data_IF_761735751026
#
_entry.id   IF_761735751026
#
_cell.length_a   1.000
_cell.length_b   1.000
_cell.length_c   1.000
_cell.angle_alpha   90.00
_cell.angle_beta   90.00
_cell.angle_gamma   90.00
#
_symmetry.space_group_name_H-M   'P 1'
#
loop_
_entity.id
_entity.type
_entity.pdbx_description
1 polymer ?
#
# COMPACT_ATOMS: atom_id res chain seq x y z
N UNK A 1 -11.78 4.69 19.86
CA UNK A 1 -11.71 5.88 19.64
C UNK A 1 -10.23 5.57 18.56
N UNK A 2 -10.39 6.64 17.71
CA UNK A 2 -9.16 5.96 16.70
C UNK A 2 -8.27 6.33 17.30
N UNK A 3 -7.17 5.35 17.41
CA UNK A 3 -5.75 5.89 17.81
C UNK A 3 -4.59 6.81 17.05
N UNK A 4 -4.56 5.82 16.05
CA UNK A 4 -4.19 6.35 14.83
C UNK A 4 -4.26 6.58 13.20
N UNK A 5 -4.78 7.90 13.11
CA UNK A 5 -5.27 8.28 11.50
C UNK A 5 -4.22 8.34 10.40
N UNK A 6 -4.22 7.27 9.43
CA UNK A 6 -3.38 7.44 8.61
C UNK A 6 -4.03 8.11 7.04
N UNK A 7 -2.85 8.95 6.31
CA UNK A 7 -3.37 9.74 5.11
C UNK A 7 -2.50 8.94 4.58
N UNK A 8 -2.28 8.22 3.41
CA UNK A 8 -1.42 8.04 2.46
C UNK A 8 -1.51 8.25 1.07
N UNK A 9 -0.62 8.57 0.25
CA UNK A 9 -0.56 8.71 -1.01
C UNK A 9 -0.63 8.20 -2.30
N UNK A 10 -0.71 6.26 -1.78
CA UNK A 10 -1.32 5.64 -2.67
C UNK A 10 -2.08 4.69 -2.09
N UNK A 11 -2.41 3.64 -3.13
CA UNK A 11 -3.51 2.54 -2.92
C UNK A 11 -2.80 1.19 -1.75
N UNK A 12 -1.79 0.74 -2.88
CA UNK A 12 -0.50 -0.05 -2.26
C UNK A 12 0.26 0.49 -0.64
N UNK A 13 0.39 1.64 -0.83
CA UNK A 13 1.53 1.37 0.58
C UNK A 13 0.42 1.95 1.74
N UNK A 14 -0.94 2.49 1.20
CA UNK A 14 -2.31 2.56 2.48
C UNK A 14 -2.64 0.95 2.65
N UNK A 15 -2.65 0.07 1.84
CA UNK A 15 -2.46 -1.51 2.45
C UNK A 15 -1.43 -1.90 3.17
N UNK A 16 -0.07 -1.82 2.52
CA UNK A 16 0.84 -2.43 3.04
C UNK A 16 1.47 -1.71 4.78
N UNK A 17 0.97 -0.31 4.96
CA UNK A 17 0.83 0.02 6.20
C UNK A 17 0.09 -0.45 7.21
N UNK A 18 -1.51 -0.47 6.78
CA UNK A 18 -2.81 -1.22 7.35
C UNK A 18 -2.56 -2.57 8.10
N UNK A 19 -1.62 -2.99 7.20
CA UNK A 19 -1.10 -4.75 7.26
C UNK A 19 -0.24 -4.70 8.44
N UNK A 20 0.94 -3.92 8.35
CA UNK A 20 1.29 -4.07 9.65
C UNK A 20 0.90 -3.06 11.01
N UNK A 21 -0.31 -2.27 11.24
CA UNK A 21 -0.97 -2.37 12.04
C UNK A 21 -1.50 -3.60 12.57
N UNK A 22 -2.65 -4.00 11.73
CA UNK A 22 -3.34 -5.38 12.46
C UNK A 22 -2.16 -6.18 12.95
N UNK A 23 -1.01 -6.48 11.96
CA UNK A 23 -0.13 -7.42 12.26
C UNK A 23 0.77 -7.08 13.43
N UNK A 24 0.52 -6.34 14.13
CA UNK A 24 0.89 -5.69 15.29
C UNK A 24 -0.14 -4.92 16.07
N UNK A 25 -1.46 -5.72 15.87
CA UNK A 25 -2.56 -5.65 17.08
C UNK A 25 -3.45 -4.56 17.46
N UNK A 26 -3.71 -3.66 16.08
CA UNK A 26 -4.48 -2.66 16.07
C UNK A 26 -5.18 -3.12 14.28
N UNK A 27 -6.63 -3.37 14.91
CA UNK A 27 -8.14 -3.09 14.10
C UNK A 27 -7.52 -2.64 13.13
N UNK A 28 -7.73 -2.54 11.92
CA UNK A 28 -7.41 -1.58 10.99
C UNK A 28 -8.66 -1.37 9.97
N UNK A 29 -9.24 -0.39 9.72
CA UNK A 29 -9.93 -0.23 8.40
C UNK A 29 -9.43 0.61 7.36
N UNK A 30 -9.35 0.35 6.00
CA UNK A 30 -8.65 0.77 4.76
C UNK A 30 -9.90 1.92 4.26
N UNK A 31 -10.25 3.08 3.81
CA UNK A 31 -11.00 3.45 3.12
C UNK A 31 -10.02 4.48 1.65
N UNK A 32 -11.15 3.84 0.43
CA UNK A 32 -10.25 5.06 -0.38
C UNK A 32 -11.03 5.82 -0.54
N UNK A 33 -9.94 7.08 -0.93
CA UNK A 33 -10.37 8.63 -1.43
C UNK A 33 -11.01 8.78 0.16
N UNK A 34 -11.45 10.62 0.29
CA UNK A 34 -11.69 11.34 1.66
C UNK A 34 -12.92 10.52 1.63
N UNK A 35 -13.19 9.79 2.93
CA UNK A 35 -14.80 9.26 3.71
C UNK A 35 -16.05 10.52 3.65
N UNK A 36 -17.00 10.36 3.18
CA UNK A 36 -18.24 10.62 3.58
C UNK A 36 -19.33 10.77 3.97
N UNK A 37 -19.25 9.19 4.74
CA UNK A 37 -20.03 8.40 5.79
C UNK A 37 -19.72 8.63 7.12
N UNK A 38 -20.55 8.21 7.93
CA UNK A 38 -19.98 7.40 9.03
C UNK A 38 -18.60 6.72 9.59
N UNK A 39 -17.90 6.87 10.58
CA UNK A 39 -16.88 5.75 11.09
C UNK A 39 -17.16 4.81 11.22
N UNK A 40 -16.39 3.47 10.50
CA UNK A 40 -16.42 1.90 10.28
C UNK A 40 -16.41 1.14 12.40
N UNK A 41 -17.18 1.11 12.85
CA UNK A 41 -16.93 0.62 13.94
C UNK A 41 -16.26 -0.37 14.29
N UNK A 42 -15.54 -0.30 15.73
CA UNK A 42 -14.70 -1.35 16.48
C UNK A 42 -12.94 -1.28 15.57
N UNK A 43 -12.68 -0.32 15.38
CA UNK A 43 -11.34 0.25 14.71
C UNK A 43 -10.62 0.99 15.68
N UNK A 44 -8.76 0.83 15.73
CA UNK A 44 -8.15 1.51 16.47
C UNK A 44 -7.45 2.18 15.58
N UNK A 45 -7.98 1.76 14.17
CA UNK A 45 -7.01 2.56 13.26
C UNK A 45 -7.68 3.00 11.93
N UNK A 46 -7.32 4.05 11.20
CA UNK A 46 -7.85 4.15 9.77
C UNK A 46 -7.32 4.15 8.90
N UNK A 47 -6.73 3.77 7.78
CA UNK A 47 -6.35 4.41 6.76
C UNK A 47 -6.84 5.04 5.22
N UNK A 48 -6.68 6.10 5.17
CA UNK A 48 -7.48 6.79 4.03
C UNK A 48 -6.31 6.66 2.86
N UNK A 49 -6.66 5.98 2.08
CA UNK A 49 -5.95 5.59 0.50
C UNK A 49 -6.19 6.98 -0.24
N UNK A 50 -5.52 7.66 -0.54
CA UNK A 50 -5.39 8.51 -1.59
C UNK A 50 -4.77 8.69 -2.81
N UNK A 51 -4.56 8.99 -4.33
CA UNK A 51 -3.56 9.15 -5.21
C UNK A 51 -2.94 10.15 -5.27
N UNK A 52 -2.45 10.63 -4.17
CA UNK A 52 -1.62 11.74 -4.27
C UNK A 52 -0.10 12.19 -4.31
N UNK A 53 0.64 10.93 -4.47
CA UNK A 53 2.05 10.58 -4.64
C UNK A 53 2.64 12.11 -5.97
N UNK A 54 2.13 11.64 -6.64
CA UNK A 54 2.29 12.87 -8.23
C UNK A 54 1.83 13.45 -9.02
N UNK A 55 0.46 13.47 -8.55
CA UNK A 55 -0.75 14.79 -9.03
C UNK A 55 0.22 16.06 -8.76
N UNK A 56 -0.77 16.93 -9.50
CA UNK A 56 -0.25 18.59 -8.43
C UNK A 56 -0.25 18.50 -7.27
N UNK A 57 0.62 19.60 -6.56
CA UNK A 57 1.08 19.59 -5.03
C UNK A 57 -0.42 20.21 -5.02
N UNK A 58 -1.18 21.31 -5.62
CA UNK A 58 -2.73 21.44 -4.93
C UNK A 58 -3.59 20.69 -4.93
N UNK A 59 -3.64 19.85 -5.71
CA UNK A 59 -4.18 19.06 -5.72
C UNK A 59 -4.08 17.98 -4.26
N UNK A 60 -2.86 17.13 -4.11
CA UNK A 60 -2.12 16.81 -3.09
C UNK A 60 -2.72 16.93 -1.51
N UNK A 61 -2.27 18.46 -1.53
CA UNK A 61 -2.23 19.06 -0.68
C UNK A 61 -4.04 19.15 -0.15
N UNK A 62 -4.47 19.67 -1.04
CA UNK A 62 -6.33 19.60 -0.51
C UNK A 62 -6.95 18.62 -0.22
N UNK A 63 -6.08 17.23 -0.99
CA UNK A 63 -7.07 15.96 -0.58
C UNK A 63 -6.52 15.31 0.62
N UNK A 64 -5.33 16.00 1.19
CA UNK A 64 -4.68 15.13 2.32
C UNK A 64 -5.53 16.31 3.41
N UNK A 65 -5.58 17.44 3.44
CA UNK A 65 -6.43 18.27 4.53
C UNK A 65 -7.60 18.33 4.44
N UNK A 66 -8.50 17.62 3.35
CA UNK A 66 -9.41 16.76 3.83
C UNK A 66 -9.54 15.79 4.59
N UNK A 67 -8.85 14.92 3.91
CA UNK A 67 -8.70 13.74 4.88
C UNK A 67 -8.40 13.86 6.35
N UNK A 68 -7.84 14.96 6.53
CA UNK A 68 -7.43 15.09 8.27
C UNK A 68 -8.37 15.72 8.93
N UNK A 69 -9.23 16.93 8.18
CA UNK A 69 -10.22 17.14 8.24
C UNK A 69 -11.35 16.26 9.16
N UNK A 70 -11.82 15.53 8.24
CA UNK A 70 -12.51 14.16 8.65
C UNK A 70 -12.14 13.52 9.57
N UNK A 71 -10.66 13.42 9.71
CA UNK A 71 -10.07 12.23 10.70
C UNK A 71 -10.15 12.79 12.18
N UNK A 72 -10.00 14.44 12.25
CA UNK A 72 -10.27 15.55 13.10
C UNK A 72 -11.47 15.42 13.47
N UNK A 73 -12.56 15.45 12.90
CA UNK A 73 -14.08 15.23 13.11
C UNK A 73 -14.47 14.13 14.21
N UNK A 74 -13.72 12.77 13.16
CA UNK A 74 -14.04 11.13 14.34
C UNK A 74 -12.91 11.34 15.86
N UNK A 75 -12.28 12.86 15.93
CA UNK A 75 -11.99 12.55 17.63
C UNK A 75 -10.51 12.13 17.23
N UNK A 76 -9.46 11.65 16.05
CA UNK A 76 -8.32 11.52 15.92
C UNK A 76 -7.19 12.40 16.08
N UNK A 77 -6.66 11.81 16.96
CA UNK A 77 -5.11 12.65 17.78
C UNK A 77 -4.23 12.85 17.55
N UNK A 78 -3.65 11.35 16.79
CA UNK A 78 -2.21 11.09 16.19
C UNK A 78 -2.25 11.07 14.28
N UNK A 79 -1.89 11.73 13.90
CA UNK A 79 -1.71 11.59 12.29
C UNK A 79 -0.76 11.24 11.76
N UNK A 80 -1.17 10.03 10.65
CA UNK A 80 0.22 9.48 10.49
C UNK A 80 0.22 9.77 8.73
N UNK A 81 0.98 10.67 8.41
CA UNK A 81 1.24 10.81 6.67
C UNK A 81 2.11 9.94 6.13
N UNK A 82 1.60 8.72 5.72
CA UNK A 82 2.25 7.75 4.76
C UNK A 82 2.73 8.01 3.92
N UNK A 83 3.94 7.63 3.11
CA UNK A 83 4.40 8.21 1.32
C UNK A 83 5.26 6.62 1.45
N UNK A 84 6.30 6.16 0.21
CA UNK A 84 7.03 5.23 -0.48
C UNK A 84 8.27 5.16 0.73
N UNK A 85 8.57 3.87 1.00
CA UNK A 85 10.00 3.94 1.62
C UNK A 85 11.16 4.08 0.94
N UNK A 86 10.75 4.17 -0.53
CA UNK A 86 12.19 4.84 -1.21
C UNK A 86 11.87 6.54 -1.45
N UNK A 87 10.95 7.04 -0.83
CA UNK A 87 11.05 8.65 -0.71
C UNK A 87 10.34 9.01 -1.70
N UNK A 88 10.17 8.63 -2.73
CA UNK A 88 9.36 8.60 -4.48
C UNK A 88 8.55 10.04 -4.12
N UNK A 89 9.13 10.95 -4.74
CA UNK A 89 8.92 12.79 -4.93
C UNK A 89 9.91 13.34 -6.18
N UNK A 90 9.61 14.75 -6.33
CA UNK A 90 10.56 15.38 -6.91
C UNK A 90 10.60 16.84 -6.40
N UNK A 91 11.84 17.40 -6.18
CA UNK A 91 12.06 18.79 -5.95
C UNK A 91 10.61 19.40 -5.38
N UNK A 92 9.69 19.40 -6.66
CA UNK A 92 8.06 20.06 -6.60
C UNK A 92 7.19 19.23 -5.41
N UNK A 93 7.42 17.99 -4.59
CA UNK A 93 6.79 17.08 -3.85
C UNK A 93 6.28 15.68 -4.56
N UNK A 94 5.31 15.24 -3.88
CA UNK A 94 4.33 15.81 -2.84
C UNK A 94 4.74 15.46 -1.19
N UNK A 95 5.71 15.08 -1.00
CA UNK A 95 5.99 14.93 0.35
C UNK A 95 6.19 16.19 1.40
N UNK A 96 7.34 16.78 0.75
CA UNK A 96 7.03 18.40 1.61
C UNK A 96 5.97 18.78 1.91
N UNK A 97 5.36 19.38 0.66
CA UNK A 97 4.19 20.37 0.23
C UNK A 97 2.98 19.88 1.63
N UNK A 98 2.66 18.92 1.27
CA UNK A 98 2.01 17.64 2.08
C UNK A 98 2.29 17.87 3.77
N UNK A 99 3.54 17.74 3.57
CA UNK A 99 3.72 17.85 5.46
C UNK A 99 3.69 19.15 5.98
N UNK A 100 3.85 20.06 5.01
CA UNK A 100 3.79 21.41 5.53
C UNK A 100 2.62 21.31 5.82
N UNK A 101 1.89 21.32 4.84
CA UNK A 101 0.09 21.94 4.96
C UNK A 101 -1.05 20.83 5.77
N UNK A 102 -0.09 19.83 6.91
CA UNK A 102 -0.52 19.05 7.27
C UNK A 102 0.15 19.80 8.83
N UNK A 103 1.43 20.16 8.98
CA UNK A 103 1.81 20.41 10.18
C UNK A 103 1.09 21.95 10.51
N UNK A 104 0.78 23.12 9.39
CA UNK A 104 -0.01 24.23 9.64
C UNK A 104 -1.71 23.89 10.17
N UNK A 105 -2.00 23.15 9.41
CA UNK A 105 -2.98 22.70 9.91
C UNK A 105 -3.91 22.03 11.19
N UNK A 106 -2.44 21.59 11.78
CA UNK A 106 -2.75 20.85 12.78
C UNK A 106 -1.54 21.00 14.24
N UNK A 107 -1.25 22.57 13.86
CA UNK A 107 -0.29 23.98 15.01
C UNK A 107 0.63 23.07 15.62
N UNK A 108 1.11 22.29 14.87
CA UNK A 108 2.50 21.71 15.14
C UNK A 108 3.69 22.24 14.42
N UNK A 109 5.25 22.46 15.51
CA UNK A 109 5.72 23.56 15.02
C UNK A 109 7.00 22.40 14.46
N UNK A 110 7.11 20.81 14.62
CA UNK A 110 7.89 19.65 14.64
C UNK A 110 7.36 18.58 14.00
N UNK A 111 7.93 18.15 13.17
CA UNK A 111 7.32 16.51 12.81
C UNK A 111 8.84 15.69 12.29
N UNK A 112 8.75 14.03 12.59
CA UNK A 112 9.26 13.47 11.51
C UNK A 112 9.55 12.90 10.34
N UNK A 113 10.58 12.03 9.65
CA UNK A 113 10.67 11.32 8.32
C UNK A 113 11.36 10.10 8.65
N UNK A 114 10.31 9.07 8.65
CA UNK A 114 11.05 7.69 9.12
C UNK A 114 10.91 6.89 8.04
N UNK A 115 11.25 6.77 6.55
CA UNK A 115 11.02 5.67 5.41
C UNK A 115 11.22 4.35 6.07
N UNK A 116 12.27 3.76 6.30
CA UNK A 116 12.89 2.77 6.91
C UNK A 116 11.78 1.74 7.27
N UNK A 117 12.16 0.79 6.34
CA UNK A 117 11.43 -0.76 6.69
C UNK A 117 12.48 -1.67 6.46
N UNK A 118 13.19 -2.39 7.62
CA UNK A 118 14.43 -2.90 7.67
C UNK A 118 13.64 -4.46 6.65
N UNK A 119 13.08 -5.26 7.30
CA UNK A 119 12.33 -6.39 6.71
C UNK A 119 12.61 -6.50 5.16
N UNK A 120 11.90 -5.33 4.30
CA UNK A 120 11.92 -4.64 2.99
C UNK A 120 13.52 -4.08 2.63
N UNK A 121 14.74 -4.45 3.26
CA UNK A 121 15.56 -3.68 3.07
C UNK A 121 16.04 -2.13 2.60
N UNK A 122 15.05 -1.64 3.63
CA UNK A 122 14.85 -0.44 3.46
C UNK A 122 15.91 0.07 4.79
N UNK A 123 17.04 0.67 4.90
CA UNK A 123 16.99 1.67 5.90
C UNK A 123 17.91 2.60 5.78
N UNK A 124 18.04 3.23 7.42
CA UNK A 124 18.15 4.53 6.36
C UNK A 124 19.20 4.93 8.33
N UNK A 125 20.50 5.42 7.64
CA UNK A 125 21.94 5.71 8.42
C UNK A 125 22.75 6.75 7.94
N UNK A 126 23.13 7.83 9.09
CA UNK A 126 23.16 9.14 9.25
C UNK A 126 22.57 10.08 8.03
N UNK A 127 21.13 9.83 8.20
CA UNK A 127 20.04 10.79 7.20
C UNK A 127 20.23 9.87 5.40
N UNK A 128 21.29 9.19 5.25
CA UNK A 128 21.28 8.41 4.26
C UNK A 128 19.99 6.80 3.99
N UNK A 129 19.12 7.49 2.54
CA UNK A 129 18.58 5.92 2.60
C UNK A 129 19.24 4.78 1.81
N UNK A 130 19.06 3.76 2.40
CA UNK A 130 19.54 2.90 1.85
C UNK A 130 18.49 1.58 0.58
N UNK A 131 18.69 0.98 -0.18
CA UNK A 131 18.19 -0.11 -1.04
C UNK A 131 18.33 -1.08 -1.06
N UNK A 132 18.00 -2.21 -0.25
CA UNK A 132 19.12 -3.51 0.04
C UNK A 132 20.33 -2.98 0.57
N UNK A 133 21.31 -3.71 -0.11
CA UNK A 133 23.72 -2.81 -0.30
C UNK A 133 23.57 -1.68 -0.46
N UNK A 134 22.55 -0.82 -1.37
CA UNK A 134 22.91 0.43 -2.41
C UNK A 134 22.06 1.56 -1.96
N UNK A 135 23.08 2.58 -1.85
CA UNK A 135 22.60 4.11 -2.00
C UNK A 135 21.14 4.15 -2.62
N UNK A 136 20.19 4.87 -2.52
CA UNK A 136 19.01 4.91 -3.20
C UNK A 136 19.32 5.14 -4.51
N UNK A 137 20.56 6.15 -4.41
CA UNK A 137 20.18 7.07 -5.73
C UNK A 137 21.40 6.15 -6.52
N UNK A 138 21.83 5.20 -6.36
CA UNK A 138 22.42 3.89 -6.57
C UNK A 138 21.63 2.53 -6.92
N UNK A 139 20.69 2.34 -6.77
CA UNK A 139 19.58 1.49 -6.49
C UNK A 139 19.13 1.56 -7.99
N UNK A 140 17.94 0.57 -8.32
CA UNK A 140 16.85 0.70 -9.58
C UNK A 140 15.90 2.03 -9.25
N UNK A 141 16.03 2.76 -8.53
CA UNK A 141 15.05 4.33 -8.33
C UNK A 141 15.70 5.73 -8.60
N UNK A 142 16.66 5.00 -9.23
CA UNK A 142 17.66 5.96 -10.19
C UNK A 142 17.01 6.68 -11.53
N UNK A 143 16.62 5.36 -12.00
CA UNK A 143 15.76 5.08 -13.24
C UNK A 143 14.28 5.50 -12.83
N UNK A 144 13.63 5.16 -11.67
CA UNK A 144 12.50 5.09 -11.90
C UNK A 144 11.52 6.23 -13.03
N UNK A 145 10.72 5.80 -13.34
CA UNK A 145 9.85 6.18 -14.84
C UNK A 145 9.49 7.67 -14.63
N UNK A 146 8.69 7.81 -13.17
CA UNK A 146 7.85 9.25 -12.78
C UNK A 146 8.87 9.97 -11.52
N UNK A 147 9.43 9.66 -10.81
CA UNK A 147 10.11 10.31 -9.52
C UNK A 147 11.92 9.39 -9.89
N UNK A 148 12.56 9.57 -10.95
CA UNK A 148 14.38 9.31 -10.49
C UNK A 148 15.12 9.48 -9.01
N UNK A 149 15.17 8.77 -8.65
CA UNK A 149 15.77 9.70 -6.88
C UNK A 149 17.40 9.37 -7.35
N UNK A 150 17.48 10.49 -7.75
CA UNK A 150 19.30 11.11 -8.06
C UNK A 150 20.12 11.14 -6.79
N UNK A 151 19.43 11.74 -5.65
CA UNK A 151 20.25 11.98 -3.96
C UNK A 151 19.73 10.78 -3.28
N UNK A 152 20.68 10.38 -2.21
CA UNK A 152 20.04 9.45 -1.06
C UNK A 152 19.85 9.33 0.15
N UNK A 153 20.55 11.28 0.50
CA UNK A 153 20.66 11.93 1.62
C UNK A 153 19.44 12.78 1.77
N UNK A 154 18.31 12.00 2.84
CA UNK A 154 16.63 12.48 3.00
C UNK A 154 16.95 13.73 3.19
N UNK A 155 17.43 14.50 4.13
CA UNK A 155 17.37 16.29 4.95
C UNK A 155 17.35 16.98 3.69
N UNK A 156 18.44 16.42 2.41
CA UNK A 156 18.31 17.41 1.27
C UNK A 156 16.82 16.80 0.01
N UNK A 157 16.52 16.09 -0.18
CA UNK A 157 15.41 15.38 -0.84
C UNK A 157 14.36 16.02 0.27
N UNK A 158 14.16 16.47 1.73
CA UNK A 158 13.16 17.18 2.41
C UNK A 158 13.63 19.06 2.06
N UNK A 159 14.14 19.43 2.19
CA UNK A 159 14.19 20.81 2.17
C UNK A 159 14.50 21.11 0.73
N UNK A 160 14.79 20.23 -0.08
CA UNK A 160 14.52 20.50 -1.91
C UNK A 160 12.97 20.93 -1.83
N UNK A 161 12.08 20.49 -1.17
CA UNK A 161 10.51 20.54 -1.35
C UNK A 161 9.67 21.11 -0.55
N UNK A 162 10.20 21.71 0.74
CA UNK A 162 9.81 22.02 1.87
C UNK A 162 10.13 23.35 2.37
N UNK A 163 9.31 23.97 3.30
CA UNK A 163 9.88 25.40 4.00
C UNK A 163 11.00 24.92 4.34
N UNK A 164 10.99 24.18 5.73
CA UNK A 164 11.84 24.34 6.42
C UNK A 164 13.42 23.75 6.53
N UNK A 165 14.31 23.74 8.14
CA UNK A 165 15.67 23.17 7.68
C UNK A 165 14.88 21.82 8.46
N UNK A 166 16.50 20.40 7.78
CA UNK A 166 15.68 19.31 8.58
C UNK A 166 17.14 18.81 8.70
N UNK A 167 17.27 18.01 9.67
CA UNK A 167 17.77 17.68 10.88
C UNK A 167 18.00 16.17 11.07
N UNK A 168 18.72 14.87 11.39
CA UNK A 168 18.81 13.54 11.72
C UNK A 168 19.40 13.12 13.22
N UNK A 169 18.26 12.45 13.77
CA UNK A 169 18.55 11.78 14.74
C UNK A 169 19.32 10.53 14.34
N UNK A 170 20.80 10.34 14.68
CA UNK A 170 21.22 9.01 14.01
C UNK A 170 21.00 7.94 14.89
N UNK A 171 21.76 6.53 14.44
CA UNK A 171 20.92 5.54 14.61
C UNK A 171 22.14 5.50 16.15
N UNK A 172 22.97 6.03 16.55
CA UNK A 172 23.96 5.98 17.81
C UNK A 172 22.95 6.99 19.27
N UNK A 173 22.07 7.37 18.56
CA UNK A 173 21.32 8.33 19.94
C UNK A 173 20.04 7.19 20.00
N UNK A 174 19.35 6.26 19.11
CA UNK A 174 18.65 4.98 19.12
C UNK A 174 19.01 4.06 20.47
N UNK A 175 20.68 4.24 19.82
CA UNK A 175 21.28 2.94 20.85
C UNK A 175 21.27 3.56 22.50
N UNK A 176 21.15 4.36 22.68
CA UNK A 176 20.84 5.40 23.83
C UNK A 176 19.28 5.16 24.84
N UNK A 177 18.53 5.06 23.66
CA UNK A 177 16.99 4.34 24.45
C UNK A 177 16.32 5.79 24.44
N UNK A 178 15.48 5.60 24.47
CA UNK A 178 14.06 6.37 24.04
C UNK A 178 13.89 7.94 24.39
N UNK A 179 14.77 8.42 26.11
CA UNK A 179 15.23 9.59 26.62
C UNK A 179 15.88 10.13 25.84
N UNK A 180 17.06 9.37 25.49
CA UNK A 180 18.43 10.21 24.50
C UNK A 180 17.19 10.58 23.03
N UNK A 181 16.53 9.80 22.32
CA UNK A 181 15.97 10.03 21.04
C UNK A 181 14.69 11.21 21.52
N UNK A 182 14.06 11.34 22.60
CA UNK A 182 13.43 12.66 22.99
C UNK A 182 14.22 13.39 22.84
N UNK A 183 15.06 13.57 23.79
CA UNK A 183 15.98 15.05 24.30
C UNK A 183 16.82 15.31 22.88
N UNK A 184 17.12 14.42 22.03
CA UNK A 184 17.59 15.00 20.27
C UNK A 184 16.90 15.94 19.69
N UNK A 185 15.33 14.93 19.75
CA UNK A 185 14.41 15.62 19.01
C UNK A 185 13.88 17.11 19.48
N UNK A 186 13.68 17.16 20.85
CA UNK A 186 13.55 18.64 21.60
C UNK A 186 14.76 19.43 20.98
N UNK A 187 16.36 19.29 20.70
CA UNK A 187 17.41 19.83 20.72
C UNK A 187 17.24 20.35 19.44
N UNK A 188 17.48 19.52 18.35
CA UNK A 188 16.56 19.78 17.06
C UNK A 188 15.48 21.08 16.61
N UNK A 189 14.63 20.39 17.20
CA UNK A 189 13.00 21.68 17.66
C UNK A 189 14.01 23.24 18.36
N UNK A 190 14.53 23.14 19.36
CA UNK A 190 15.46 24.37 19.94
C UNK A 190 16.22 25.02 18.87
N UNK A 191 16.77 24.48 18.06
CA UNK A 191 17.52 24.84 17.34
C UNK A 191 16.98 24.94 16.06
N UNK A 192 15.67 25.35 15.70
CA UNK A 192 15.05 25.95 14.72
C UNK A 192 15.04 24.85 13.48
N UNK A 193 15.33 23.39 13.69
CA UNK A 193 14.67 22.66 12.51
C UNK A 193 13.40 22.45 12.78
N UNK A 194 12.82 21.97 11.67
CA UNK A 194 10.85 22.04 11.27
C UNK A 194 11.12 20.39 11.27
N UNK A 195 11.98 19.80 10.92
CA UNK A 195 11.34 18.13 10.45
C UNK A 195 13.00 17.36 11.29
N UNK A 196 12.97 16.14 11.68
CA UNK A 196 13.84 15.33 11.56
C UNK A 196 13.83 14.04 10.67
N UNK A 197 15.22 13.48 10.04
CA UNK A 197 14.87 12.22 9.40
C UNK A 197 15.15 11.16 10.66
N UNK A 198 14.89 10.06 10.83
CA UNK A 198 15.38 9.20 11.73
C UNK A 198 15.92 7.83 11.21
N UNK A 199 16.91 7.46 11.70
CA UNK A 199 17.82 6.19 11.05
C UNK A 199 17.06 5.01 11.51
N UNK A 200 16.94 4.14 10.77
CA UNK A 200 16.96 2.96 11.79
C UNK A 200 17.46 1.96 10.07
N UNK A 201 17.98 1.29 11.03
CA UNK A 201 18.49 -0.42 10.71
C UNK A 201 17.84 -2.07 10.78
N UNK A 202 17.29 -1.65 11.70
CA UNK A 202 16.39 -2.90 12.34
C UNK A 202 15.33 -2.49 13.18
N UNK A 203 14.48 -3.40 12.98
CA UNK A 203 13.20 -3.22 13.98
C UNK A 203 13.01 -2.79 15.20
N UNK A 204 14.47 -2.82 15.81
CA UNK A 204 14.40 -2.06 17.30
C UNK A 204 14.49 -0.69 17.31
N UNK A 205 15.42 -0.36 16.25
CA UNK A 205 14.95 1.05 16.13
C UNK A 205 13.74 1.65 15.73
N UNK A 206 13.07 0.85 15.29
CA UNK A 206 11.03 1.42 14.81
C UNK A 206 10.46 1.41 16.07
N UNK A 207 10.74 0.37 16.77
CA UNK A 207 9.85 0.16 18.37
C UNK A 207 10.47 1.14 19.15
N UNK A 208 11.83 1.93 19.33
CA UNK A 208 12.07 3.07 19.77
C UNK A 208 11.28 4.07 19.26
N UNK A 209 11.94 4.27 17.85
CA UNK A 209 10.66 5.45 17.16
C UNK A 209 9.40 5.46 17.56
N UNK A 210 8.52 4.45 17.84
CA UNK A 210 7.14 4.38 18.11
C UNK A 210 6.95 4.75 19.60
N UNK A 211 7.70 4.51 20.57
CA UNK A 211 7.91 4.41 21.97
C UNK A 211 8.10 6.26 21.65
N UNK A 212 9.05 6.52 21.71
CA UNK A 212 9.20 8.28 21.33
C UNK A 212 8.32 9.41 20.53
N UNK A 213 7.50 9.02 20.00
CA UNK A 213 6.52 9.35 18.68
C UNK A 213 5.23 8.90 19.57
N UNK A 214 5.33 8.43 20.35
CA UNK A 214 3.55 7.85 20.87
C UNK A 214 2.52 8.88 21.05
N UNK A 215 2.99 10.15 21.46
CA UNK A 215 1.94 11.51 21.91
C UNK A 215 2.60 12.40 20.63
N UNK A 216 3.21 12.16 19.83
CA UNK A 216 3.36 13.35 18.58
C UNK A 216 2.12 13.17 17.91
N UNK A 217 1.34 14.73 17.13
CA UNK A 217 0.46 14.77 16.98
C UNK A 217 0.14 14.50 15.24
N UNK A 218 1.45 14.95 14.76
CA UNK A 218 1.52 14.20 13.24
C UNK A 218 3.20 13.34 13.41
N UNK A 219 3.21 12.44 12.87
CA UNK A 219 4.53 11.36 12.53
C UNK A 219 4.07 11.12 10.88
N UNK A 220 5.50 11.21 10.09
CA UNK A 220 5.61 11.01 8.52
C UNK A 220 6.45 9.80 8.58
N UNK A 221 6.39 8.84 7.24
CA UNK A 221 7.25 7.64 7.29
C UNK A 221 6.67 7.23 5.96
N UNK A 222 7.22 5.88 6.52
CA UNK A 222 6.77 4.55 5.57
C UNK A 222 5.86 3.57 6.34
N UNK A 223 5.89 2.17 6.63
CA UNK A 223 4.95 1.16 7.12
C UNK A 223 5.75 0.94 8.44
N UNK A 224 7.30 1.26 8.56
CA UNK A 224 8.13 0.59 9.70
C UNK A 224 7.78 1.66 10.92
N UNK A 225 7.82 2.79 10.91
CA UNK A 225 7.30 3.27 12.28
C UNK A 225 5.76 2.72 12.56
N UNK A 226 5.01 2.75 11.78
CA UNK A 226 3.52 2.51 12.26
C UNK A 226 3.67 1.25 12.84
N UNK A 227 5.14 0.46 12.61
CA UNK A 227 5.11 -1.21 13.56
C UNK A 227 5.51 -0.82 14.80
N UNK A 228 6.47 0.16 14.85
CA UNK A 228 6.39 1.11 16.89
C UNK A 228 5.17 1.12 17.57
N UNK A 229 4.81 2.21 16.52
CA UNK A 229 3.30 2.80 16.96
C UNK A 229 2.15 1.74 17.61
N UNK A 230 1.87 1.16 16.94
CA UNK A 230 1.32 -0.18 16.65
C UNK A 230 1.11 -0.74 18.38
N UNK A 231 2.65 -1.11 18.36
CA UNK A 231 3.28 -2.08 19.67
C UNK A 231 2.69 -1.65 20.92
N UNK A 232 3.21 0.34 20.88
CA UNK A 232 2.24 1.01 21.87
C UNK A 232 1.04 0.96 22.76
N UNK A 233 0.22 0.61 21.45
CA UNK A 233 -1.62 1.02 21.47
C UNK A 233 -1.91 -0.52 21.50
N UNK A 234 -1.25 -1.82 21.12
CA UNK A 234 -1.68 -3.08 21.13
C UNK A 234 -2.01 -3.22 23.21
N UNK A 235 -3.48 -4.48 22.62
CA UNK A 235 -3.53 -4.61 24.03
C UNK A 235 -2.68 -6.55 24.30
N UNK A 236 -2.79 -7.39 24.92
CA UNK A 236 -2.23 -8.71 25.26
C UNK A 236 -3.13 -9.49 24.16
N UNK A 237 -4.12 -8.75 23.88
CA UNK A 237 -5.21 -10.16 22.87
C UNK A 237 -4.74 -9.58 21.55
N UNK A 238 -3.53 -9.39 20.56
CA UNK A 238 -3.39 -8.78 19.58
C UNK A 238 -3.71 -9.90 18.48
N UNK A 239 -3.72 -10.80 18.42
CA UNK A 239 -4.38 -12.07 17.71
C UNK A 239 -6.31 -11.50 17.05
N UNK A 240 -7.05 -11.00 17.68
CA UNK A 240 -8.45 -10.70 17.40
C UNK A 240 -8.15 -9.04 16.34
N UNK A 241 -7.34 -8.64 16.38
CA UNK A 241 -7.14 -7.51 15.33
C UNK A 241 -7.40 -7.85 13.81
N UNK A 242 -6.99 -9.36 13.23
CA UNK A 242 -7.08 -9.61 11.70
C UNK A 242 -8.78 -10.45 11.68
N UNK A 243 -9.32 -10.80 12.68
CA UNK A 243 -10.30 -11.16 12.16
C UNK A 243 -11.62 -10.58 11.62
N UNK A 244 -11.46 -9.26 11.66
CA UNK A 244 -12.41 -8.61 10.69
C UNK A 244 -12.02 -8.65 8.71
N UNK A 245 -10.87 -8.81 8.56
CA UNK A 245 -10.27 -8.97 7.20
C UNK A 245 -10.05 -10.82 6.54
N UNK A 246 -10.29 -11.38 7.58
CA UNK A 246 -10.39 -12.57 7.16
C UNK A 246 -11.31 -13.43 6.14
N UNK A 247 -10.57 -14.32 5.54
CA UNK A 247 -11.14 -14.37 3.66
C UNK A 247 -12.53 -15.48 4.47
N UNK A 248 -13.40 -14.94 3.31
CA UNK A 248 -14.75 -15.30 3.80
C UNK A 248 -15.02 -16.53 3.18
N UNK A 249 -15.59 -17.64 3.59
CA UNK A 249 -15.81 -18.97 2.47
C UNK A 249 -16.62 -18.65 1.25
N UNK A 250 -16.35 -20.17 0.68
CA UNK A 250 -16.89 -19.46 -0.78
C UNK A 250 -16.06 -19.66 -1.61
N UNK A 251 -16.53 -20.01 -3.04
CA UNK A 251 -15.68 -19.29 -4.40
C UNK A 251 -14.73 -18.52 -4.65
N UNK A 252 -13.71 -18.87 -4.70
CA UNK A 252 -12.46 -17.67 -5.49
C UNK A 252 -12.01 -17.82 -7.00
N UNK A 253 -11.55 -16.72 -7.08
CA UNK A 253 -10.85 -16.45 -8.53
C UNK A 253 -9.76 -16.15 -8.35
N UNK A 254 -8.58 -16.38 -9.22
CA UNK A 254 -7.71 -15.11 -9.51
C UNK A 254 -7.21 -14.85 -11.08
N UNK A 255 -7.51 -12.98 -10.37
CA UNK A 255 -7.01 -12.33 -11.69
C UNK A 255 -5.95 -11.56 -12.06
N UNK A 256 -5.14 -12.12 -12.55
CA UNK A 256 -3.51 -11.74 -13.08
C UNK A 256 -3.55 -11.07 -14.36
N UNK A 257 -3.15 -9.50 -14.20
CA UNK A 257 -2.93 -8.46 -15.35
C UNK A 257 -1.61 -8.30 -15.18
N UNK A 258 -0.73 -8.25 -14.26
CA UNK A 258 0.51 -7.75 -14.07
C UNK A 258 1.26 -8.81 -15.32
N UNK A 259 2.14 -8.18 -15.63
CA UNK A 259 3.88 -8.56 -16.41
C UNK A 259 5.03 -8.35 -15.62
N UNK A 260 4.61 -8.17 -14.44
CA UNK A 260 6.23 -8.04 -13.61
C UNK A 260 6.78 -9.66 -13.64
N UNK A 261 8.17 -9.44 -13.97
CA UNK A 261 9.25 -11.10 -13.31
C UNK A 261 8.23 -12.26 -12.60
N UNK A 262 8.08 -11.16 -11.36
CA UNK A 262 7.77 -12.62 -10.29
C UNK A 262 6.18 -12.87 -10.52
N UNK A 263 5.29 -11.77 -11.37
CA UNK A 263 3.51 -12.36 -11.79
C UNK A 263 3.91 -13.40 -12.41
N UNK A 264 4.96 -13.35 -13.80
CA UNK A 264 5.38 -14.38 -14.56
C UNK A 264 5.44 -15.58 -14.05
N UNK A 265 6.62 -15.62 -12.81
CA UNK A 265 7.10 -16.81 -12.31
C UNK A 265 5.46 -17.38 -11.52
N UNK A 266 4.69 -16.65 -10.85
CA UNK A 266 3.52 -16.88 -9.65
C UNK A 266 2.23 -17.70 -11.39
N UNK A 267 2.20 -17.03 -12.04
CA UNK A 267 1.48 -17.73 -12.79
C UNK A 267 1.69 -19.22 -13.66
N UNK A 268 3.33 -19.18 -14.11
CA UNK A 268 4.19 -20.42 -14.86
C UNK A 268 3.65 -21.48 -13.72
N UNK A 269 3.62 -20.62 -12.24
CA UNK A 269 3.61 -21.91 -11.09
C UNK A 269 2.56 -22.71 -10.93
N UNK A 270 1.66 -21.65 -10.54
CA UNK A 270 -0.05 -21.51 -10.42
C UNK A 270 -0.83 -22.62 -11.65
N UNK A 271 -0.55 -22.48 -12.77
CA UNK A 271 -1.49 -22.88 -13.72
C UNK A 271 -0.88 -24.92 -14.05
N UNK A 272 0.00 -25.02 -13.21
CA UNK A 272 0.20 -26.62 -12.96
C UNK A 272 -0.65 -27.72 -12.11
N UNK A 273 -0.87 -26.61 -11.49
CA UNK A 273 -2.00 -27.13 -10.19
C UNK A 273 -3.41 -26.61 -10.01
N UNK A 274 -4.12 -26.10 -10.86
CA UNK A 274 -5.20 -24.95 -10.81
C UNK A 274 -5.82 -24.64 -12.62
N UNK A 275 -6.94 -25.22 -12.46
CA UNK A 275 -7.06 -24.63 -14.30
C UNK A 275 -7.23 -22.86 -14.84
N UNK A 276 -6.46 -22.85 -16.13
CA UNK A 276 -5.91 -21.47 -15.89
C UNK A 276 -6.44 -21.30 -17.72
N UNK A 277 -6.42 -20.14 -17.78
CA UNK A 277 -7.10 -19.57 -19.05
C UNK A 277 -6.66 -17.97 -19.24
N UNK A 278 -6.27 -17.77 -20.56
CA UNK A 278 -5.14 -16.49 -20.98
C UNK A 278 -5.74 -15.71 -22.16
N UNK A 279 -6.08 -14.50 -21.80
CA UNK A 279 -6.48 -13.62 -22.40
C UNK A 279 -6.21 -13.25 -23.73
N UNK A 280 -6.61 -13.59 -24.44
CA UNK A 280 -6.77 -13.29 -26.10
C UNK A 280 -6.87 -11.71 -26.00
N UNK A 281 -6.15 -10.85 -26.11
CA UNK A 281 -6.21 -8.98 -25.96
C UNK A 281 -6.72 -8.74 -27.55
N UNK A 282 -6.82 -9.50 -28.26
CA UNK A 282 -7.03 -9.03 -29.44
C UNK A 282 -8.91 -9.24 -29.69
N UNK A 283 -9.72 -9.93 -28.51
CA UNK A 283 -10.88 -10.09 -28.33
C UNK A 283 -11.75 -8.97 -27.07
N UNK A 284 -10.33 -7.99 -27.01
CA UNK A 284 -10.30 -7.40 -25.96
C UNK A 284 -10.71 -5.62 -26.55
N UNK A 285 -10.98 -5.68 -28.05
CA UNK A 285 -10.31 -4.68 -28.38
C UNK A 285 -12.01 -3.88 -29.06
N UNK A 286 -12.67 -4.79 -29.28
CA UNK A 286 -13.77 -3.65 -29.44
C UNK A 286 -14.73 -4.48 -28.07
N UNK A 287 -15.37 -3.36 -28.22
CA UNK A 287 -16.88 -3.22 -27.16
C UNK A 287 -17.84 -4.69 -27.00
N UNK A 288 -18.00 -4.39 -28.35
CA UNK A 288 -19.18 -5.67 -28.67
C UNK A 288 -18.41 -7.16 -28.80
N UNK A 289 -17.44 -7.03 -28.77
CA UNK A 289 -16.61 -8.76 -28.42
C UNK A 289 -16.18 -8.82 -27.09
N UNK A 290 -16.03 -7.52 -26.15
CA UNK A 290 -15.42 -7.70 -24.99
C UNK A 290 -16.81 -8.23 -24.22
N UNK A 291 -17.66 -7.42 -24.09
CA UNK A 291 -18.87 -7.92 -23.24
C UNK A 291 -19.17 -9.73 -23.14
N UNK A 292 -19.28 -10.00 -24.30
CA UNK A 292 -18.81 -11.59 -24.67
C UNK A 292 -17.91 -12.23 -24.47
N UNK A 293 -17.03 -11.79 -24.42
CA UNK A 293 -15.89 -12.59 -23.85
C UNK A 293 -15.05 -12.14 -22.42
N UNK A 294 -16.17 -11.64 -21.74
CA UNK A 294 -16.10 -11.53 -20.37
C UNK A 294 -17.22 -12.48 -20.17
N UNK A 295 -18.44 -12.73 -20.31
CA UNK A 295 -19.31 -13.67 -20.52
C UNK A 295 -18.45 -14.68 -20.54
N UNK A 296 -18.02 -14.94 -21.37
CA UNK A 296 -17.61 -16.73 -21.85
C UNK A 296 -16.70 -16.73 -20.87
N UNK A 297 -15.55 -16.15 -20.23
CA UNK A 297 -14.51 -16.44 -19.10
C UNK A 297 -15.31 -16.49 -17.92
N UNK A 298 -16.43 -15.81 -17.72
CA UNK A 298 -16.69 -15.51 -16.54
C UNK A 298 -18.00 -17.45 -16.26
N UNK A 299 -17.80 -17.66 -17.30
CA UNK A 299 -19.47 -19.31 -17.44
C UNK A 299 -17.91 -19.96 -17.46
N UNK A 300 -16.48 -19.75 -17.98
CA UNK A 300 -15.59 -20.94 -17.91
C UNK A 300 -14.96 -20.88 -16.36
N UNK A 301 -14.66 -19.74 -15.56
CA UNK A 301 -14.59 -19.77 -14.17
C UNK A 301 -15.47 -20.38 -13.22
N UNK A 302 -16.89 -20.54 -13.62
CA UNK A 302 -18.22 -20.61 -12.85
C UNK A 302 -18.24 -22.37 -13.18
N UNK A 303 -18.18 -22.90 -14.24
CA UNK A 303 -18.07 -24.61 -14.64
C UNK A 303 -17.13 -24.95 -13.86
N UNK A 304 -15.42 -24.51 -13.63
CA UNK A 304 -14.67 -25.42 -13.36
C UNK A 304 -14.79 -25.98 -11.83
N UNK A 305 -14.32 -27.16 -11.56
CA UNK A 305 -14.38 -27.86 -10.42
C UNK A 305 -13.42 -28.33 -10.08
N UNK A 306 -12.74 -27.83 -9.11
CA UNK A 306 -11.48 -27.69 -8.18
C UNK A 306 -11.28 -26.70 -7.24
N UNK A 307 -10.65 -27.56 -6.54
CA UNK A 307 -9.56 -27.54 -5.49
C UNK A 307 -9.58 -25.72 -4.79
N UNK A 308 -8.69 -25.69 -5.83
CA UNK A 308 -8.01 -24.32 -6.10
C UNK A 308 -8.35 -23.29 -7.10
N UNK A 309 -8.89 -22.06 -7.29
CA UNK A 309 -9.67 -20.95 -7.58
C UNK A 309 -9.14 -21.10 -9.14
N UNK A 310 -10.33 -20.99 -10.02
CA UNK A 310 -9.60 -20.86 -11.30
C UNK A 310 -8.44 -19.84 -12.25
N UNK A 311 -7.65 -19.18 -12.90
CA UNK A 311 -6.67 -18.56 -12.96
C UNK A 311 -7.31 -17.69 -14.27
N UNK A 312 -7.64 -16.63 -14.53
CA UNK A 312 -7.53 -15.50 -15.59
C UNK A 312 -6.32 -14.96 -15.80
N UNK A 313 -5.80 -14.83 -16.64
CA UNK A 313 -4.08 -14.30 -16.91
C UNK A 313 -4.65 -13.48 -18.14
N UNK A 314 -3.25 -12.07 -18.07
CA UNK A 314 -3.32 -11.50 -19.41
C UNK A 314 -1.57 -11.32 -19.29
N UNK A 315 -0.97 -12.19 -18.24
CA UNK A 315 0.53 -11.70 -17.40
C UNK A 315 1.24 -12.50 -18.68
N UNK A 316 1.90 -11.52 -19.69
CA UNK A 316 2.57 -11.79 -20.88
C UNK A 316 3.84 -11.99 -20.67
N UNK A 317 4.96 -12.48 -21.23
CA UNK A 317 6.87 -12.35 -21.41
C UNK A 317 6.97 -11.34 -22.01
N UNK A 318 8.20 -10.34 -21.60
CA UNK A 318 8.37 -9.17 -22.04
C UNK A 318 8.52 -9.01 -23.58
N UNK A 319 9.09 -10.29 -24.52
CA UNK A 319 9.00 -10.28 -26.14
C UNK A 319 7.18 -10.31 -25.96
N UNK A 320 6.41 -10.88 -25.76
CA UNK A 320 4.95 -10.97 -26.36
C UNK A 320 4.35 -10.08 -26.09
N UNK A 321 4.61 -9.12 -24.39
CA UNK A 321 4.09 -7.62 -24.17
C UNK A 321 4.89 -7.16 -25.33
N UNK A 322 5.96 -6.83 -25.81
CA UNK A 322 6.45 -5.80 -26.82
C UNK A 322 5.76 -6.26 -28.51
N UNK A 323 5.49 -7.21 -28.48
CA UNK A 323 4.65 -7.64 -29.90
C UNK A 323 3.19 -7.26 -29.86
N UNK A 324 2.63 -7.26 -28.45
CA UNK A 324 1.16 -6.85 -28.43
C UNK A 324 1.09 -5.30 -28.33
N UNK A 325 2.12 -4.81 -27.83
CA UNK A 325 2.12 -3.52 -27.53
C UNK A 325 2.70 -2.75 -29.41
N UNK A 326 3.35 -3.50 -29.80
CA UNK A 326 3.55 -2.93 -31.26
C UNK A 326 2.67 -3.06 -32.33
N UNK A 327 1.58 -4.31 -31.96
CA UNK A 327 0.68 -4.38 -33.18
C UNK A 327 -0.65 -3.29 -32.36
N UNK A 328 -0.81 -3.12 -30.86
CA UNK A 328 -2.05 -2.78 -30.68
C UNK A 328 -1.86 -1.35 -30.01
N UNK A 329 -1.03 -1.16 -29.74
CA UNK A 329 -0.34 0.25 -28.68
C UNK A 329 -0.81 -0.26 -27.32
N UNK A 330 0.38 0.05 -26.78
CA UNK A 330 0.51 -0.06 -25.36
C UNK A 330 -0.57 0.28 -24.45
N UNK A 331 -1.11 1.13 -24.45
CA UNK A 331 -2.11 1.91 -23.61
C UNK A 331 -3.29 1.97 -23.70
N UNK A 332 -3.62 1.07 -25.34
CA UNK A 332 -4.92 0.76 -25.63
C UNK A 332 -5.08 -1.22 -25.32
N UNK A 333 -4.09 -2.05 -25.55
CA UNK A 333 -3.99 -2.98 -24.91
C UNK A 333 -3.71 -3.18 -23.85
N UNK A 334 -3.70 -2.00 -22.24
CA UNK A 334 -3.53 -2.46 -21.15
C UNK A 334 -5.05 -1.87 -20.99
N UNK A 335 -5.34 -0.73 -21.62
CA UNK A 335 -7.03 -0.70 -21.48
C UNK A 335 -7.77 -1.68 -21.75
N UNK A 336 -7.79 -2.12 -22.15
CA UNK A 336 -8.83 -3.45 -23.22
C UNK A 336 -8.61 -4.06 -22.25
N UNK A 337 -7.57 -5.00 -21.61
CA UNK A 337 -7.75 -5.67 -20.30
C UNK A 337 -7.97 -5.72 -19.22
N UNK A 338 -7.41 -4.06 -19.03
CA UNK A 338 -8.55 -3.45 -17.81
C UNK A 338 -10.00 -3.40 -17.39
N UNK A 339 -10.45 -2.95 -18.74
CA UNK A 339 -11.90 -2.93 -18.93
C UNK A 339 -12.77 -4.68 -18.88
N UNK A 340 -11.77 -5.73 -19.51
CA UNK A 340 -12.42 -6.95 -19.52
C UNK A 340 -12.22 -7.45 -17.95
N UNK A 341 -11.35 -6.97 -16.97
CA UNK A 341 -11.17 -7.39 -15.33
C UNK A 341 -12.33 -7.10 -14.97
N UNK A 342 -12.79 -5.77 -15.12
CA UNK A 342 -13.62 -4.31 -14.87
C UNK A 342 -15.19 -5.60 -14.57
N UNK A 343 -15.04 -6.23 -16.07
CA UNK A 343 -16.44 -6.81 -16.82
C UNK A 343 -16.49 -7.89 -15.92
N UNK A 344 -15.91 -8.85 -15.83
CA UNK A 344 -15.40 -9.86 -15.27
C UNK A 344 -14.90 -10.08 -13.87
N UNK A 345 -15.00 -9.11 -13.33
CA UNK A 345 -15.02 -8.96 -11.62
C UNK A 345 -16.25 -8.82 -11.57
N UNK A 346 -17.46 -7.52 -12.20
CA UNK A 346 -18.41 -7.26 -11.55
C UNK A 346 -19.58 -8.87 -11.68
N UNK A 347 -19.60 -9.36 -13.18
CA UNK A 347 -20.20 -10.65 -13.00
C UNK A 347 -19.67 -12.13 -12.48
N UNK A 348 -18.49 -12.02 -11.91
CA UNK A 348 -18.24 -13.25 -10.98
C UNK A 348 -18.83 -13.49 -9.71
N UNK A 349 -19.09 -11.98 -8.94
CA UNK A 349 -19.39 -11.35 -8.08
C UNK A 349 -20.60 -11.51 -8.06
N UNK A 350 -21.41 -11.00 -9.15
CA UNK A 350 -23.42 -11.43 -9.22
C UNK A 350 -23.18 -12.94 -9.34
N UNK A 351 -22.39 -13.23 -9.95
CA UNK A 351 -23.01 -14.80 -9.49
C UNK A 351 -22.42 -15.52 -8.54
N UNK A 352 -22.12 -15.20 -7.50
CA UNK A 352 -21.87 -15.74 -6.17
C UNK A 352 -20.30 -15.77 -5.55
N UNK A 353 -19.34 -15.73 -6.52
CA UNK A 353 -17.69 -15.46 -6.49
C UNK A 353 -17.77 -14.74 -5.44
N UNK A 354 -16.51 -15.35 -4.25
CA UNK A 354 -16.15 -14.41 -2.93
C UNK A 354 -15.11 -13.98 -2.36
N UNK A 355 -14.43 -14.66 -3.33
CA UNK A 355 -12.84 -14.47 -3.11
C UNK A 355 -12.37 -13.88 -4.32
N UNK A 356 -11.57 -12.91 -4.21
CA UNK A 356 -11.10 -11.98 -5.52
C UNK A 356 -9.34 -12.20 -5.21
N UNK A 357 -8.35 -13.20 -5.85
CA UNK A 357 -6.82 -12.71 -5.92
C UNK A 357 -6.62 -12.10 -6.92
N UNK A 358 -6.20 -10.78 -6.99
CA UNK A 358 -5.55 -9.97 -7.53
C UNK A 358 -4.35 -9.66 -8.04
N UNK A 359 -3.64 -9.87 -9.20
CA UNK A 359 -2.36 -9.43 -8.98
C UNK A 359 -2.19 -8.28 -10.39
N UNK A 360 -1.64 -6.94 -9.81
CA UNK A 360 -1.36 -5.68 -10.99
C UNK A 360 -2.00 -4.68 -10.11
N UNK A 361 -1.32 -4.09 -9.91
CA UNK A 361 -1.53 -2.44 -9.18
C UNK A 361 -3.04 -2.12 -10.26
N UNK A 362 -3.20 -1.79 -10.87
CA UNK A 362 -3.85 -1.09 -11.88
C UNK A 362 -5.02 -1.82 -11.95
N UNK A 363 -4.59 -3.58 -12.36
CA UNK A 363 -5.69 -4.44 -12.36
C UNK A 363 -6.53 -4.91 -10.82
N UNK A 364 -5.87 -4.66 -9.82
CA UNK A 364 -6.28 -4.30 -8.36
C UNK A 364 -7.35 -3.07 -8.49
N UNK A 365 -6.83 -2.26 -8.90
CA UNK A 365 -7.79 -0.60 -8.58
C UNK A 365 -8.93 -1.09 -9.74
N UNK A 366 -8.97 -1.82 -10.87
CA UNK A 366 -10.18 -1.79 -11.40
C UNK A 366 -10.87 -2.86 -11.79
N UNK A 367 -10.51 -3.57 -10.53
CA UNK A 367 -11.71 -5.25 -9.73
C UNK A 367 -12.54 -4.31 -8.76
N UNK A 368 -11.67 -3.39 -7.73
CA UNK A 368 -12.10 -2.75 -6.96
C UNK A 368 -12.87 -1.81 -7.13
N UNK A 369 -12.50 -0.94 -7.77
CA UNK A 369 -13.70 0.16 -8.65
C UNK A 369 -14.93 -0.66 -8.99
N UNK A 370 -14.65 -1.66 -10.11
CA UNK A 370 -16.16 -2.16 -10.65
C UNK A 370 -16.56 -3.11 -9.56
N UNK A 371 -16.18 -3.66 -8.67
CA UNK A 371 -16.90 -3.98 -7.49
C UNK A 371 -17.47 -2.93 -7.01
N UNK A 372 -17.44 -1.93 -6.97
CA UNK A 372 -17.62 -1.26 -5.83
C UNK A 372 -17.49 -0.83 -4.60
N UNK A 373 -16.35 -1.04 -4.39
CA UNK A 373 -16.13 -1.14 -2.82
C UNK A 373 -15.47 -0.11 -2.51
N UNK A 374 -15.77 0.48 -1.37
CA UNK A 374 -15.51 2.08 -0.18
C UNK A 374 -13.94 1.78 0.06
N UNK A 375 -14.34 0.68 0.77
CA UNK A 375 -13.32 0.19 1.83
C UNK A 375 -13.23 -0.67 2.44
N UNK A 376 -12.38 -1.58 3.52
CA UNK A 376 -12.21 -2.89 3.41
C UNK A 376 -11.67 -3.25 5.20
N UNK A 377 -11.65 -3.99 5.82
CA UNK A 377 -11.50 -4.31 6.82
C UNK A 377 -9.90 -5.20 6.41
N UNK A 378 -9.15 -5.03 7.42
CA UNK A 378 -7.58 -5.71 7.02
C UNK A 378 -7.98 -6.45 7.98
N UNK A 379 -7.48 -8.07 7.17
CA UNK A 379 -6.97 -9.36 7.77
C UNK A 379 -5.50 -9.81 7.72
N UNK A 380 -5.49 -11.21 8.00
CA UNK A 380 -4.01 -11.44 8.32
C UNK A 380 -3.42 -11.36 6.81
N UNK A 381 -1.75 -11.44 6.91
CA UNK A 381 -0.84 -11.14 5.83
C UNK A 381 -0.85 -12.29 4.94
N UNK A 382 -0.66 -12.80 4.00
CA UNK A 382 -0.29 -13.32 2.69
C UNK A 382 1.13 -13.84 2.61
N UNK A 383 1.60 -12.33 2.86
CA UNK A 383 2.86 -11.96 1.86
C UNK A 383 3.18 -10.91 2.26
N UNK A 384 4.51 -10.24 3.10
CA UNK A 384 4.96 -8.47 3.13
C UNK A 384 4.17 -7.69 2.11
N UNK A 385 3.39 -6.69 3.12
CA UNK A 385 2.46 -5.80 2.39
C UNK A 385 1.61 -6.30 1.32
N UNK A 386 0.95 -7.63 1.87
CA UNK A 386 -0.44 -8.10 1.16
C UNK A 386 -1.24 -9.28 2.18
N UNK A 387 -1.95 -8.39 2.54
CA UNK A 387 -3.08 -8.90 3.20
C UNK A 387 -4.53 -9.48 2.33
N UNK A 388 -5.08 -10.61 3.66
CA UNK A 388 -6.63 -10.69 2.83
C UNK A 388 -6.96 -9.59 3.17
N UNK A 389 -8.27 -8.95 2.60
CA UNK A 389 -9.15 -8.02 2.94
C UNK A 389 -10.55 -8.35 2.87
N UNK A 390 -11.49 -8.00 3.60
CA UNK A 390 -12.60 -7.94 3.51
C UNK A 390 -13.18 -6.29 3.27
N UNK A 391 -14.29 -6.66 1.99
CA UNK A 391 -14.93 -5.50 1.38
C UNK A 391 -15.94 -4.89 2.64
N UNK A 392 -16.71 -3.55 3.66
CA UNK A 392 -16.99 -3.09 4.51
C UNK A 392 -18.55 -3.15 4.28
N UNK A 393 -19.09 -3.00 2.85
CA UNK A 393 -20.56 -2.76 2.56
C UNK A 393 -20.65 -4.40 1.14
N UNK A 394 -19.40 -5.41 1.45
CA UNK A 394 -19.96 -6.25 0.54
C UNK A 394 -19.96 -7.38 1.07
N UNK A 395 -20.13 -9.03 0.67
CA UNK A 395 -19.70 -10.39 1.01
C UNK A 395 -18.48 -10.15 0.25
N UNK A 396 -17.39 -10.22 0.17
CA UNK A 396 -16.00 -9.87 -1.02
C UNK A 396 -15.05 -9.61 -0.22
N UNK A 397 -13.94 -10.73 -0.12
CA UNK A 397 -12.86 -10.90 0.09
C UNK A 397 -11.40 -10.46 -1.06
N UNK A 398 -10.80 -10.25 -0.69
CA UNK A 398 -9.79 -9.50 -1.84
C UNK A 398 -8.26 -9.72 -1.11
N UNK A 399 -7.77 -10.31 -2.10
CA UNK A 399 -5.90 -10.22 -1.93
C UNK A 399 -5.39 -9.40 -2.78
N UNK A 400 -4.83 -8.14 -2.58
CA UNK A 400 -4.47 -7.33 -4.16
C UNK A 400 -3.03 -7.22 -3.93
N UNK A 401 -2.28 -8.24 -4.76
CA UNK A 401 -1.11 -8.04 -4.78
C UNK A 401 -0.62 -7.23 -5.85
N UNK A 402 0.26 -6.43 -5.40
CA UNK A 402 1.37 -5.14 -6.77
C UNK A 402 2.28 -6.05 -7.43
N UNK A 403 2.65 -5.67 -8.49
CA UNK A 403 3.43 -6.61 -9.27
C UNK A 403 4.97 -7.23 -8.55
N UNK A 404 5.60 -6.89 -7.77
CA UNK A 404 7.04 -7.67 -7.46
C UNK A 404 6.71 -8.54 -6.03
N UNK A 405 5.29 -8.06 -5.77
CA UNK A 405 5.22 -8.86 -4.28
C UNK A 405 4.90 -10.07 -4.29
N UNK A 406 5.27 -11.26 -2.91
CA UNK A 406 4.75 -12.73 -3.06
C UNK A 406 6.24 -13.37 -3.47
N UNK A 407 5.52 -14.54 -3.09
CA UNK A 407 6.76 -15.87 -3.64
C UNK A 407 6.15 -16.51 -4.59
N UNK A 408 6.74 -17.66 -5.23
CA UNK A 408 6.08 -18.19 -6.42
C UNK A 408 4.93 -19.06 -6.33
N UNK A 409 4.87 -19.46 -4.77
CA UNK A 409 3.15 -19.78 -4.27
C UNK A 409 2.12 -19.10 -3.99
N UNK A 410 2.58 -17.64 -4.13
CA UNK A 410 1.98 -16.82 -3.80
C UNK A 410 0.48 -17.38 -3.80
N UNK A 411 -0.23 -17.39 -5.49
CA UNK A 411 -1.79 -17.95 -5.62
C UNK A 411 -2.12 -19.11 -4.87
N UNK A 412 -1.48 -20.11 -4.20
CA UNK A 412 -1.86 -21.03 -3.96
C UNK A 412 -1.84 -21.07 -2.61
N UNK A 413 -0.79 -20.26 -2.06
CA UNK A 413 -0.49 -20.10 -0.26
C UNK A 413 -1.99 -19.21 0.45
N UNK A 414 -1.94 -17.97 -0.57
CA UNK A 414 -3.36 -17.14 -0.44
C UNK A 414 -5.02 -18.06 -0.30
N UNK A 415 -4.84 -19.20 -1.09
CA UNK A 415 -5.67 -20.46 -0.50
C UNK A 415 -5.74 -21.20 0.49
N UNK A 416 -4.90 -21.90 0.69
CA UNK A 416 -4.23 -23.14 1.56
C UNK A 416 -3.80 -22.58 2.39
N UNK A 417 -3.45 -21.27 3.52
CA UNK A 417 -3.35 -21.18 4.50
C UNK A 417 -4.55 -20.70 4.97
N UNK A 418 -5.67 -20.25 4.43
CA UNK A 418 -6.55 -19.60 5.06
C UNK A 418 -8.01 -20.32 4.24
N UNK A 419 -8.21 -21.79 4.10
CA UNK A 419 -8.96 -22.88 3.87
C UNK A 419 -9.76 -23.13 5.07
N UNK A 420 -10.62 -22.70 5.98
CA UNK A 420 -10.99 -23.71 6.65
C UNK A 420 -11.79 -25.28 6.66
#
# INVERSE_FOLDING_TARGET
MIKIGVIADDFTGATDIASFLVENGLPTVQINGVPTGKMPEAIDALVISLKTRSCPVVEATQQSLAALSWLQQQGCKQIYFKYCSTFDSTAKGNIGPVTDALMDALDTPFTVFSPALPVNGRTVYQGYLFVMNQLLAESGMRHHPVNPMTDSYLPRLVEAQSTGRCGVVSAHVFEQGVDAVRQELARLQQEGYRYAVLDALTEHHLEIQGEALRDAPLVTGGSGLAIGLARQWAQENGNQAREAGHPLAGRGVVLSGSCSQMTNRQVAHYRQIAPAREVDVARCLSTETLAAYAHELAEWVLGQESVLAPLVFATASTDALAAIQQQYGAQKASQAVETLFSQLAARLAAEGVTRFIVAGGETSGVVTQSLGIKGFHIGPTISPGVPWVNALDKPVSLALKSGNFGDEAFFSRAQREFLS
#
